data_IF_949129087924
#
_entry.id   IF_949129087924
#
_cell.length_a   1.000
_cell.length_b   1.000
_cell.length_c   1.000
_cell.angle_alpha   90.00
_cell.angle_beta   90.00
_cell.angle_gamma   90.00
#
_symmetry.space_group_name_H-M   'P 1'
#
loop_
_entity.id
_entity.type
_entity.pdbx_description
1 polymer ?
#
# COMPACT_ATOMS: atom_id res chain seq x y z
N UNK A 1 11.50 -19.81 -1.04
CA UNK A 1 12.11 -20.45 -0.02
C UNK A 1 11.24 -20.17 1.01
N UNK A 2 11.42 -18.36 1.43
CA UNK A 2 11.13 -17.91 2.97
C UNK A 2 9.67 -17.94 3.09
N UNK A 3 8.72 -18.03 2.78
CA UNK A 3 6.98 -18.08 3.20
C UNK A 3 7.25 -19.52 3.45
N UNK A 4 7.87 -20.40 2.61
CA UNK A 4 7.57 -21.82 3.14
C UNK A 4 8.77 -22.18 4.55
N UNK A 5 9.78 -21.73 4.73
CA UNK A 5 10.12 -21.75 5.96
C UNK A 5 9.31 -21.02 7.05
N UNK A 6 8.82 -19.95 6.94
CA UNK A 6 7.75 -19.18 7.95
C UNK A 6 6.24 -20.15 8.32
N UNK A 7 6.09 -20.50 7.27
CA UNK A 7 4.30 -21.30 7.36
C UNK A 7 5.40 -22.97 8.31
N UNK A 8 5.85 -23.16 7.93
CA UNK A 8 6.63 -24.13 8.75
C UNK A 8 6.56 -23.73 10.32
N UNK A 9 7.08 -22.78 10.65
CA UNK A 9 7.52 -22.45 12.12
C UNK A 9 6.50 -21.77 12.96
N UNK A 10 5.37 -21.17 11.94
CA UNK A 10 4.26 -21.02 12.19
C UNK A 10 3.07 -21.93 12.72
N UNK A 11 3.42 -23.02 12.35
CA UNK A 11 2.70 -24.08 12.18
C UNK A 11 1.35 -24.21 10.99
N UNK A 12 1.20 -23.53 10.22
CA UNK A 12 0.45 -23.65 8.96
C UNK A 12 0.12 -24.50 8.43
N UNK A 13 -1.09 -25.05 8.47
CA UNK A 13 -1.50 -26.10 8.58
C UNK A 13 -2.69 -26.15 7.10
N UNK A 14 -1.71 -26.01 6.04
CA UNK A 14 -2.11 -26.28 4.33
C UNK A 14 -3.27 -26.98 4.15
N UNK A 15 -4.31 -27.56 5.04
CA UNK A 15 -5.50 -28.32 5.17
C UNK A 15 -6.56 -27.93 6.04
N UNK A 16 -5.68 -26.92 6.82
CA UNK A 16 -7.32 -26.34 7.70
C UNK A 16 -8.27 -24.91 6.81
N UNK A 17 -9.21 -25.29 6.84
CA UNK A 17 -10.59 -24.62 6.86
C UNK A 17 -10.63 -23.41 6.46
N UNK A 18 -10.28 -22.59 5.56
CA UNK A 18 -10.58 -21.03 5.46
C UNK A 18 -11.54 -20.38 5.90
N UNK A 19 -11.28 -19.21 6.50
CA UNK A 19 -12.81 -19.06 7.06
C UNK A 19 -13.77 -18.64 6.15
N UNK A 20 -13.66 -18.13 4.47
CA UNK A 20 -14.20 -17.80 3.48
C UNK A 20 -14.98 -19.69 3.17
N UNK A 21 -14.57 -20.75 3.45
CA UNK A 21 -15.08 -21.58 3.58
C UNK A 21 -16.56 -22.15 4.90
N UNK A 22 -15.38 -21.58 5.69
CA UNK A 22 -16.39 -22.34 6.99
C UNK A 22 -17.68 -21.30 7.25
N UNK A 23 -17.35 -20.13 6.97
CA UNK A 23 -18.72 -19.20 7.31
C UNK A 23 -19.37 -18.68 5.68
N UNK A 24 -19.17 -19.75 4.97
CA UNK A 24 -19.56 -18.99 3.78
C UNK A 24 -21.15 -18.95 3.52
N UNK A 25 -20.74 -17.10 3.22
CA UNK A 25 -22.57 -16.58 3.01
C UNK A 25 -23.19 -16.31 1.92
N UNK A 26 -22.24 -16.24 1.03
CA UNK A 26 -22.66 -15.31 -0.50
C UNK A 26 -22.44 -13.66 -0.47
N UNK A 27 -22.31 -13.32 0.60
CA UNK A 27 -22.00 -11.77 1.24
C UNK A 27 -20.36 -11.43 1.62
N UNK A 28 -20.18 -11.71 2.52
CA UNK A 28 -18.78 -11.49 3.41
C UNK A 28 -17.80 -12.34 3.14
N UNK A 29 -18.46 -13.79 2.97
CA UNK A 29 -17.51 -14.92 3.05
C UNK A 29 -17.73 -15.67 1.96
N UNK A 30 -16.92 -15.59 0.60
CA UNK A 30 -17.26 -15.67 -0.16
C UNK A 30 -15.57 -16.37 -1.48
N UNK A 31 -15.78 -18.07 -0.98
CA UNK A 31 -14.59 -18.29 -1.57
C UNK A 31 -14.21 -18.44 -3.18
N UNK A 32 -12.74 -18.03 -3.16
CA UNK A 32 -12.38 -17.17 -4.46
C UNK A 32 -11.66 -17.69 -5.00
N UNK A 33 -11.17 -17.75 -6.38
CA UNK A 33 -10.52 -18.24 -7.55
C UNK A 33 -8.43 -18.03 -6.33
N UNK A 34 -8.07 -18.61 -6.29
CA UNK A 34 -6.30 -17.82 -6.07
C UNK A 34 -6.04 -17.18 -6.84
N UNK A 35 -6.28 -17.23 -7.63
CA UNK A 35 -5.48 -16.08 -8.91
C UNK A 35 -6.03 -14.95 -9.24
N UNK A 36 -7.92 -14.78 -7.85
CA UNK A 36 -8.21 -13.61 -8.10
C UNK A 36 -7.93 -13.11 -6.83
N UNK A 37 -7.34 -13.63 -5.59
CA UNK A 37 -6.57 -13.46 -4.55
C UNK A 37 -5.69 -12.85 -4.90
N UNK A 38 -4.47 -13.42 -5.18
CA UNK A 38 -3.02 -12.95 -6.16
C UNK A 38 -3.28 -11.41 -6.80
N UNK A 39 -4.32 -11.15 -7.72
CA UNK A 39 -4.28 -10.16 -7.93
C UNK A 39 -4.53 -9.11 -7.65
N UNK A 40 -6.19 -9.50 -6.77
CA UNK A 40 -6.09 -8.38 -5.72
C UNK A 40 -5.48 -7.96 -5.26
N UNK A 41 -4.78 -8.99 -3.83
CA UNK A 41 -3.27 -8.28 -3.14
C UNK A 41 -2.52 -7.86 -3.94
N UNK A 42 -1.93 -7.93 -5.06
CA UNK A 42 -0.56 -7.30 -6.13
C UNK A 42 -1.22 -5.84 -6.48
N UNK A 43 -2.54 -5.91 -6.92
CA UNK A 43 -3.23 -4.46 -7.25
C UNK A 43 -2.81 -3.37 -5.52
N UNK A 44 -3.50 -4.08 -4.15
CA UNK A 44 -3.17 -3.46 -3.24
C UNK A 44 -2.14 -2.64 -2.89
N UNK A 45 -1.40 -3.66 -3.04
CA UNK A 45 0.18 -3.81 -2.65
C UNK A 45 1.01 -2.63 -3.73
N UNK A 46 0.80 -2.93 -5.15
CA UNK A 46 1.82 -1.57 -6.66
C UNK A 46 0.96 -0.39 -6.89
N UNK A 47 0.38 0.21 -6.01
CA UNK A 47 0.17 1.52 -5.54
C UNK A 47 1.16 2.29 -6.13
N UNK A 48 1.15 3.72 -6.04
CA UNK A 48 2.26 4.94 -6.71
C UNK A 48 3.40 5.04 -5.63
N UNK A 49 3.21 4.86 -4.16
CA UNK A 49 3.96 4.67 -3.56
C UNK A 49 5.00 3.89 -3.50
N UNK A 50 5.37 2.80 -3.95
CA UNK A 50 6.01 1.49 -4.35
C UNK A 50 6.95 2.15 -5.87
N UNK A 51 6.15 3.00 -6.61
CA UNK A 51 6.89 3.46 -7.70
C UNK A 51 7.53 4.88 -7.64
N UNK A 52 7.06 6.08 -7.08
CA UNK A 52 7.38 6.76 -6.56
C UNK A 52 8.44 7.00 -5.31
N UNK A 53 8.37 5.95 -4.52
CA UNK A 53 9.21 5.81 -3.39
C UNK A 53 10.60 5.54 -3.75
N UNK A 54 10.60 4.44 -4.66
CA UNK A 54 12.16 3.84 -5.16
C UNK A 54 12.77 5.10 -6.04
N UNK A 55 11.83 6.39 -6.48
CA UNK A 55 12.65 7.16 -7.46
C UNK A 55 13.28 8.47 -6.43
N UNK A 56 11.99 8.67 -5.50
CA UNK A 56 12.91 9.17 -4.39
C UNK A 56 13.66 9.47 -3.65
N UNK A 57 14.14 7.67 -3.41
CA UNK A 57 15.14 7.25 -2.64
C UNK A 57 16.21 7.17 -3.26
N UNK A 58 16.41 7.04 -4.73
CA UNK A 58 17.38 6.97 -5.64
C UNK A 58 18.23 8.13 -5.96
N UNK A 59 17.89 9.25 -5.02
CA UNK A 59 18.54 10.43 -4.59
C UNK A 59 19.95 9.96 -3.95
N UNK A 60 20.04 8.89 -2.81
CA UNK A 60 20.58 8.32 -1.80
C UNK A 60 21.87 7.46 -2.48
N UNK A 61 21.40 7.08 -3.98
CA UNK A 61 22.52 6.26 -4.83
C UNK A 61 21.72 5.08 -4.92
N UNK A 62 21.85 4.68 -6.23
CA UNK A 62 21.19 3.41 -6.52
C UNK A 62 21.60 1.97 -5.90
N UNK A 63 22.65 1.90 -5.48
CA UNK A 63 23.07 0.52 -4.57
C UNK A 63 22.87 0.27 -3.53
N UNK A 64 22.46 1.50 -2.44
CA UNK A 64 21.45 1.50 -1.17
C UNK A 64 19.94 1.29 -1.39
N UNK A 65 19.44 1.70 -2.77
CA UNK A 65 18.37 1.94 -2.42
C UNK A 65 17.58 -0.10 -3.07
N UNK A 66 18.45 -0.44 -3.86
CA UNK A 66 18.71 -1.97 -4.45
C UNK A 66 18.52 -2.78 -3.25
N UNK A 67 19.53 -2.72 -2.30
CA UNK A 67 19.25 -3.42 -1.24
C UNK A 67 18.45 -3.39 -0.32
N UNK A 68 18.05 -1.89 0.02
CA UNK A 68 16.77 -1.95 0.58
C UNK A 68 15.18 -2.35 -0.22
N UNK A 69 15.57 -2.56 -0.82
CA UNK A 69 14.30 -2.63 -1.74
C UNK A 69 14.18 -4.36 -1.89
N UNK A 70 15.50 -4.84 -1.89
CA UNK A 70 15.59 -6.65 -1.81
C UNK A 70 15.55 -7.03 -0.83
N UNK A 71 16.18 -6.61 0.11
CA UNK A 71 16.52 -7.37 1.36
C UNK A 71 15.09 -6.33 2.57
N UNK A 72 14.68 -5.29 2.17
CA UNK A 72 13.33 -5.02 3.07
C UNK A 72 12.13 -5.85 2.37
N UNK A 73 12.08 -5.76 1.27
CA UNK A 73 11.07 -6.07 0.43
C UNK A 73 11.31 -7.71 0.86
N UNK A 74 11.91 -8.19 1.10
CA UNK A 74 11.79 -10.04 1.38
C UNK A 74 11.61 -10.02 2.85
N UNK A 75 13.12 -9.40 4.04
CA UNK A 75 12.59 -9.79 5.36
C UNK A 75 11.55 -8.58 6.42
N UNK A 76 11.19 -7.44 5.35
CA UNK A 76 10.28 -6.68 6.82
C UNK A 76 8.89 -6.73 6.07
N UNK A 77 8.79 -6.72 4.61
CA UNK A 77 7.60 -6.01 3.93
C UNK A 77 6.72 -7.66 3.79
N UNK A 78 7.30 -9.17 3.66
CA UNK A 78 6.98 -10.32 3.05
C UNK A 78 6.21 -11.03 4.58
N UNK A 79 7.39 -10.23 5.77
CA UNK A 79 6.75 -11.31 6.73
C UNK A 79 5.53 -10.39 7.27
N UNK A 80 5.43 -9.00 7.21
CA UNK A 80 4.52 -8.32 8.23
C UNK A 80 3.18 -8.88 7.24
N UNK A 81 3.34 -8.65 5.80
CA UNK A 81 1.67 -8.94 5.41
C UNK A 81 1.53 -10.52 5.21
N UNK A 82 2.62 -11.48 5.34
CA UNK A 82 2.12 -12.50 5.49
C UNK A 82 1.65 -13.36 6.99
N UNK A 83 2.65 -12.22 7.65
CA UNK A 83 2.01 -12.35 9.03
C UNK A 83 0.48 -11.38 9.31
N UNK A 84 0.13 -10.41 8.79
CA UNK A 84 -1.12 -9.91 8.90
C UNK A 84 -2.38 -10.92 8.36
N UNK A 85 -2.30 -11.21 7.12
CA UNK A 85 -3.20 -12.18 6.45
C UNK A 85 -2.94 -13.34 7.60
N UNK A 86 -2.05 -13.94 7.60
CA UNK A 86 -2.37 -15.49 8.29
C UNK A 86 -3.02 -14.96 9.78
N UNK A 87 -2.51 -13.60 10.76
CA UNK A 87 -3.05 -13.59 11.42
C UNK A 87 -4.81 -13.35 12.08
N UNK A 88 -5.27 -12.77 10.27
CA UNK A 88 -6.71 -12.80 10.10
C UNK A 88 -7.26 -13.51 9.75
N UNK A 89 -6.41 -14.69 8.72
CA UNK A 89 -7.38 -15.82 9.00
C UNK A 89 -7.45 -17.24 10.21
N UNK A 90 -6.61 -17.02 10.83
CA UNK A 90 -6.71 -17.57 11.89
C UNK A 90 -7.71 -17.14 13.37
N UNK A 91 -8.04 -15.88 12.97
CA UNK A 91 -9.19 -15.05 13.73
C UNK A 91 -10.64 -14.67 13.40
N UNK A 92 -10.63 -15.92 11.75
CA UNK A 92 -12.15 -15.61 11.30
C UNK A 92 -12.18 -14.76 10.34
N UNK A 93 -10.93 -14.24 9.37
CA UNK A 93 -11.28 -13.27 8.47
C UNK A 93 -11.18 -11.75 9.46
N UNK A 94 -10.72 -11.27 10.64
CA UNK A 94 -11.28 -10.38 10.98
C UNK A 94 -10.13 -9.65 10.79
N UNK A 95 -10.32 -7.76 10.77
CA UNK A 95 -9.54 -6.71 10.27
C UNK A 95 -8.32 -6.27 11.66
N UNK A 96 -7.38 -5.93 10.73
CA UNK A 96 -6.20 -6.13 11.63
C UNK A 96 -7.02 -4.84 13.06
N UNK A 97 -7.94 -3.89 13.26
CA UNK A 97 -8.30 -3.37 14.20
C UNK A 97 -9.16 -4.19 15.25
N UNK A 98 -9.64 -5.07 14.85
CA UNK A 98 -10.55 -6.27 16.11
C UNK A 98 -9.50 -6.87 16.28
N UNK A 99 -8.72 -7.30 15.68
CA UNK A 99 -7.44 -8.37 15.98
C UNK A 99 -6.83 -7.44 17.15
N UNK A 100 -6.55 -6.11 17.68
CA UNK A 100 -6.29 -5.12 18.18
C UNK A 100 -6.96 -5.14 19.12
N UNK A 101 -8.24 -5.11 19.36
CA UNK A 101 -8.95 -5.14 20.21
C UNK A 101 -9.07 -6.46 21.27
N UNK A 102 -9.00 -7.31 20.46
CA UNK A 102 -8.64 -9.02 20.85
C UNK A 102 -7.78 -9.13 21.99
N UNK A 103 -6.62 -8.60 21.41
CA UNK A 103 -5.03 -9.04 22.11
C UNK A 103 -4.81 -7.92 22.88
N UNK A 104 -4.70 -6.59 22.51
CA UNK A 104 -4.57 -5.19 23.38
C UNK A 104 -5.80 -4.52 24.11
N UNK A 105 -6.67 -4.42 23.40
CA UNK A 105 -7.83 -4.26 24.26
C UNK A 105 -8.70 -2.99 23.32
N UNK A 106 -9.62 -2.38 24.21
CA UNK A 106 -10.88 -1.33 23.49
C UNK A 106 -9.69 0.12 22.89
N UNK A 107 -8.83 0.35 24.20
CA UNK A 107 -8.22 1.83 24.49
C UNK A 107 -7.24 1.51 22.75
N UNK A 108 -6.25 0.50 22.53
CA UNK A 108 -5.85 -0.06 21.65
C UNK A 108 -6.36 -0.12 19.93
N UNK A 109 -7.09 -0.46 20.06
CA UNK A 109 -8.43 -0.12 18.80
C UNK A 109 -8.29 1.53 18.39
N UNK A 110 -9.05 1.85 19.32
CA UNK A 110 -9.05 3.81 19.46
C UNK A 110 -7.84 4.11 18.63
N UNK A 111 -6.74 3.51 19.62
CA UNK A 111 -5.58 4.55 18.81
C UNK A 111 -4.64 4.32 17.69
N UNK A 112 -5.21 3.24 17.59
CA UNK A 112 -4.65 2.58 15.69
C UNK A 112 -5.69 2.86 14.96
N UNK A 113 -7.25 3.00 15.22
CA UNK A 113 -7.88 3.88 14.00
C UNK A 113 -7.83 5.02 14.10
N UNK A 114 -7.18 5.89 15.46
CA UNK A 114 -6.69 6.76 14.92
C UNK A 114 -6.00 7.81 14.24
N UNK A 115 -4.64 6.52 14.40
CA UNK A 115 -3.49 6.21 13.20
C UNK A 115 -3.61 6.55 12.66
N UNK A 116 -4.60 4.98 11.83
CA UNK A 116 -4.84 5.13 10.21
C UNK A 116 -5.68 6.13 9.83
N UNK A 117 -6.40 7.00 10.49
CA UNK A 117 -7.32 8.54 10.21
C UNK A 117 -6.45 9.20 9.79
N UNK A 118 -5.30 9.52 10.73
CA UNK A 118 -4.32 10.47 10.51
C UNK A 118 -3.39 9.87 9.45
N UNK A 119 -3.20 8.84 9.51
CA UNK A 119 -2.36 8.69 7.93
C UNK A 119 -3.26 8.55 6.81
N UNK A 120 -4.18 8.22 6.60
CA UNK A 120 -4.89 8.64 5.91
C UNK A 120 -5.10 10.33 5.25
N UNK A 121 -5.55 10.92 5.85
CA UNK A 121 -5.26 11.80 5.65
C UNK A 121 -4.00 12.29 4.97
N UNK A 122 -2.89 12.37 5.81
CA UNK A 122 -1.58 12.48 4.95
C UNK A 122 -1.39 12.03 3.11
N UNK A 123 -1.67 10.76 3.50
CA UNK A 123 -1.54 10.10 2.29
C UNK A 123 -2.45 11.09 1.33
N UNK A 124 -3.83 11.33 1.69
CA UNK A 124 -4.99 11.94 0.73
C UNK A 124 -4.01 13.54 0.31
N UNK A 125 -3.58 14.06 1.41
CA UNK A 125 -2.79 15.22 0.79
C UNK A 125 -1.08 15.29 -0.22
N UNK A 126 -0.80 14.04 0.19
CA UNK A 126 0.62 13.66 -0.29
C UNK A 126 0.13 13.32 -1.56
N UNK A 127 -0.96 12.59 -2.49
CA UNK A 127 -1.53 12.35 -3.32
C UNK A 127 -1.28 13.85 -4.51
N UNK A 128 -2.79 14.51 -3.69
CA UNK A 128 -3.18 15.50 -3.56
C UNK A 128 -2.11 16.73 -4.55
N UNK A 129 -1.47 16.94 -3.53
CA UNK A 129 -0.15 17.58 -3.92
C UNK A 129 0.57 17.18 -4.96
N UNK A 130 0.91 15.77 -5.52
CA UNK A 130 1.44 15.29 -6.58
C UNK A 130 0.94 15.35 -7.75
N UNK A 131 -0.73 15.27 -7.69
CA UNK A 131 -1.26 15.70 -8.71
C UNK A 131 -1.85 17.32 -9.45
N UNK A 132 -1.72 17.77 -8.03
CA UNK A 132 -1.72 19.11 -8.67
C UNK A 132 -0.50 19.90 -8.66
N UNK A 133 1.04 19.21 -8.92
CA UNK A 133 1.70 19.16 -9.03
C UNK A 133 2.09 19.27 -11.19
N UNK A 134 1.30 17.90 -11.41
CA UNK A 134 1.10 17.86 -12.61
C UNK A 134 0.16 19.12 -13.47
N UNK A 135 -0.57 19.34 -12.69
CA UNK A 135 -1.16 20.91 -13.54
C UNK A 135 -0.43 22.16 -13.44
N UNK A 136 0.44 22.11 -13.08
CA UNK A 136 1.79 23.54 -12.46
C UNK A 136 2.58 23.95 -13.90
N UNK A 137 1.76 24.37 -14.86
CA UNK A 137 2.55 24.50 -16.15
C UNK A 137 3.57 25.69 -15.99
N UNK A 138 3.29 26.51 -14.84
CA UNK A 138 4.27 27.67 -15.04
C UNK A 138 4.59 28.02 -13.35
N UNK A 139 5.91 28.25 -13.16
CA UNK A 139 6.71 28.75 -12.37
C UNK A 139 7.44 30.40 -12.09
N UNK A 140 7.23 30.59 -11.16
CA UNK A 140 7.46 32.44 -10.69
C UNK A 140 9.55 32.09 -10.59
N UNK A 141 10.31 32.70 -11.49
CA UNK A 141 11.68 32.60 -11.23
C UNK A 141 11.74 33.78 -10.12
N UNK A 142 13.13 33.60 -9.69
CA UNK A 142 13.58 34.68 -8.35
C UNK A 142 13.48 35.92 -8.73
N UNK A 143 13.19 36.01 -10.34
CA UNK A 143 13.04 37.59 -10.63
C UNK A 143 11.69 38.12 -11.06
N UNK A 144 10.91 37.08 -10.44
CA UNK A 144 9.75 37.50 -11.20
C UNK A 144 8.98 37.33 -12.30
N UNK A 145 10.06 36.47 -13.53
CA UNK A 145 9.40 36.23 -14.39
C UNK A 145 9.01 34.80 -14.51
N UNK A 146 7.41 34.77 -15.20
CA UNK A 146 6.75 33.30 -15.18
C UNK A 146 7.54 32.63 -16.62
N UNK A 147 8.00 31.54 -15.96
CA UNK A 147 8.59 30.44 -17.14
C UNK A 147 7.60 29.10 -16.95
N UNK A 148 7.87 28.41 -17.90
CA UNK A 148 7.31 26.87 -17.73
C UNK A 148 7.69 26.00 -17.30
N UNK A 149 7.65 25.67 -15.88
CA UNK A 149 7.78 24.58 -15.54
C UNK A 149 8.79 23.33 -16.24
N UNK A 150 9.57 22.95 -15.33
CA UNK A 150 10.21 21.93 -16.34
C UNK A 150 9.52 20.91 -16.96
N UNK A 151 8.32 20.40 -15.14
CA UNK A 151 7.70 19.41 -15.22
C UNK A 151 6.54 19.75 -16.61
N UNK A 152 6.24 20.80 -16.63
CA UNK A 152 5.23 21.05 -17.87
C UNK A 152 5.96 21.05 -19.13
N UNK A 153 7.04 21.20 -19.69
CA UNK A 153 8.04 20.47 -21.13
C UNK A 153 7.85 19.08 -20.77
N UNK A 154 8.16 18.52 -19.61
CA UNK A 154 7.87 16.79 -19.88
C UNK A 154 6.57 16.62 -20.22
N UNK A 155 5.36 16.96 -19.30
CA UNK A 155 4.51 16.62 -18.97
C UNK A 155 3.27 17.09 -19.75
N UNK A 156 3.57 18.05 -21.02
CA UNK A 156 2.59 19.51 -21.30
C UNK A 156 1.49 18.92 -22.02
N UNK A 157 1.20 17.62 -21.86
CA UNK A 157 0.11 16.75 -22.55
C UNK A 157 -1.09 16.80 -20.97
N UNK A 158 -0.80 16.99 -19.29
CA UNK A 158 -1.69 16.26 -18.51
C UNK A 158 -2.83 17.18 -18.08
N UNK A 159 -2.32 18.67 -18.41
CA UNK A 159 -3.26 19.74 -17.98
C UNK A 159 -4.34 20.13 -19.70
N UNK A 160 -4.06 20.02 -20.74
CA UNK A 160 -4.97 20.46 -21.39
C UNK A 160 -5.42 19.12 -21.66
N UNK A 161 -5.41 17.51 -21.93
CA UNK A 161 -6.19 16.38 -21.36
C UNK A 161 -7.08 16.47 -20.72
N UNK A 162 -6.79 16.76 -19.58
CA UNK A 162 -7.81 16.76 -17.98
C UNK A 162 -9.47 17.79 -18.91
N UNK A 163 -8.78 18.93 -19.30
CA UNK A 163 -10.07 19.51 -19.57
C UNK A 163 -10.65 19.15 -20.63
N UNK A 164 -10.32 18.30 -21.08
CA UNK A 164 -11.25 17.53 -22.52
C UNK A 164 -11.99 16.39 -21.88
N UNK A 165 -11.97 15.86 -20.56
CA UNK A 165 -12.20 14.95 -19.79
C UNK A 165 -13.47 15.47 -18.69
N UNK A 166 -13.22 17.22 -18.46
CA UNK A 166 -14.24 17.73 -17.25
C UNK A 166 -15.55 18.81 -18.46
#
# INVERSE_FOLDING_TARGET
FYCRWLSKKWGIDPKAETPAHKFEDGQDYVPTDGWTVFSHQFSSIAGAGPVTGAIQAAVFGWLPVLLWVLIGGIFFGAVTDFGALYASVKNDGKSMGLLIEKYIGKLGRKLFLAFCWLFTLIVIAAFADMVAGTFNAYTVDTNGVIRLADAAKTNGAAGPISLLFI
#
